data_IF_818968919524
#
_entry.id   IF_818968919524
#
_cell.length_a   1.000
_cell.length_b   1.000
_cell.length_c   1.000
_cell.angle_alpha   90.00
_cell.angle_beta   90.00
_cell.angle_gamma   90.00
#
_symmetry.space_group_name_H-M   'P 1'
#
loop_
_entity.id
_entity.type
_entity.pdbx_description
1 polymer ?
#
# COMPACT_ATOMS: atom_id res chain seq x y z
N UNK A 1 -41.85 3.55 -7.35
CA UNK A 1 -40.91 4.08 -7.71
C UNK A 1 -39.93 3.25 -7.23
N UNK A 2 -39.22 2.16 -8.39
CA UNK A 2 -38.09 1.62 -8.21
C UNK A 2 -37.05 2.57 -7.58
N UNK A 3 -36.59 2.92 -6.78
CA UNK A 3 -34.99 3.44 -6.33
C UNK A 3 -34.34 2.45 -7.09
N UNK A 4 -33.09 2.59 -8.31
CA UNK A 4 -32.48 2.63 -8.72
C UNK A 4 -31.50 2.13 -7.96
N UNK A 5 -30.83 1.45 -7.44
CA UNK A 5 -29.68 1.04 -6.50
C UNK A 5 -28.79 1.42 -6.99
N UNK A 6 -27.84 2.22 -7.21
CA UNK A 6 -26.62 3.02 -7.84
C UNK A 6 -25.72 1.59 -7.41
N UNK A 7 -25.09 1.17 -8.78
CA UNK A 7 -24.14 0.11 -8.40
C UNK A 7 -22.82 0.55 -8.07
N UNK A 8 -22.69 0.08 -6.75
CA UNK A 8 -21.04 0.33 -6.46
C UNK A 8 -19.76 -0.03 -7.25
N UNK A 9 -18.60 0.71 -7.39
CA UNK A 9 -17.41 0.60 -8.34
C UNK A 9 -16.25 0.40 -7.13
N UNK A 10 -15.67 -0.96 -7.24
CA UNK A 10 -14.22 -0.87 -6.32
C UNK A 10 -13.12 -0.09 -6.97
N UNK A 11 -13.43 1.21 -7.66
CA UNK A 11 -12.28 1.70 -8.47
C UNK A 11 -10.92 1.58 -8.17
N UNK A 12 -10.41 1.10 -6.56
CA UNK A 12 -9.00 1.31 -6.35
C UNK A 12 -9.42 0.07 -5.05
N UNK A 13 -8.47 -0.90 -5.28
CA UNK A 13 -8.39 -1.75 -3.83
C UNK A 13 -7.06 -2.21 -3.30
N UNK A 14 -6.75 -2.28 -2.19
CA UNK A 14 -6.05 -2.68 -1.52
C UNK A 14 -5.73 -4.42 -0.86
N UNK A 15 -4.66 -4.85 -1.59
CA UNK A 15 -4.97 -6.31 -1.36
C UNK A 15 -3.76 -6.95 -0.02
N UNK A 16 -4.25 -7.15 1.04
CA UNK A 16 -3.28 -7.58 2.47
C UNK A 16 -3.01 -9.01 2.09
N UNK A 17 -2.71 -9.76 1.00
CA UNK A 17 -2.26 -10.77 0.98
C UNK A 17 -1.84 -11.62 2.01
N UNK A 18 -1.06 -11.30 2.59
CA UNK A 18 -0.06 -11.93 4.07
C UNK A 18 0.02 -10.87 4.99
N UNK A 19 -0.24 -11.52 6.58
CA UNK A 19 -0.03 -10.76 7.40
C UNK A 19 1.31 -10.57 7.69
N UNK A 20 2.16 -11.74 7.34
CA UNK A 20 3.74 -12.00 7.35
C UNK A 20 4.36 -10.76 7.45
N UNK A 21 5.70 -10.18 8.69
CA UNK A 21 5.99 -9.20 8.23
C UNK A 21 7.40 -9.46 8.82
N UNK A 22 8.78 -8.86 8.62
CA UNK A 22 10.22 -8.92 8.77
C UNK A 22 10.36 -7.42 9.85
N UNK A 23 9.17 -6.68 9.68
CA UNK A 23 9.29 -5.56 10.50
C UNK A 23 8.68 -5.51 11.64
N UNK A 24 8.54 -4.70 12.70
CA UNK A 24 7.87 -4.86 14.04
C UNK A 24 7.31 -3.34 14.19
N UNK A 25 7.00 -2.94 13.55
CA UNK A 25 6.16 -1.19 13.55
C UNK A 25 5.50 -0.79 14.95
N UNK A 26 5.36 -0.46 16.09
CA UNK A 26 4.64 -0.55 17.10
C UNK A 26 2.98 0.16 16.50
N UNK A 27 2.74 1.21 15.30
CA UNK A 27 1.36 1.58 15.32
C UNK A 27 1.01 0.56 13.76
N UNK A 28 1.30 -0.79 13.39
CA UNK A 28 0.69 -1.81 12.66
C UNK A 28 -0.48 -2.01 12.59
N UNK A 29 -1.53 -1.81 12.28
CA UNK A 29 -2.56 -2.60 12.34
C UNK A 29 -3.08 -4.20 11.67
N UNK A 30 -2.14 -4.40 10.33
CA UNK A 30 -2.04 -5.44 10.14
C UNK A 30 -1.02 -6.60 10.22
N UNK A 31 -0.83 -7.18 11.37
CA UNK A 31 0.17 -7.88 12.30
C UNK A 31 -0.16 -9.22 11.89
N UNK A 32 0.84 -10.39 12.21
CA UNK A 32 0.79 -11.16 11.80
C UNK A 32 0.44 -12.04 13.07
N UNK A 33 -1.00 -12.20 12.97
CA UNK A 33 -1.98 -12.83 13.78
C UNK A 33 -2.34 -14.20 13.16
N UNK A 34 -2.08 -14.46 11.66
CA UNK A 34 -2.24 -15.53 11.31
C UNK A 34 -0.78 -15.74 10.09
N UNK A 35 -0.79 -16.93 9.60
CA UNK A 35 0.35 -17.26 8.79
C UNK A 35 -0.33 -17.56 7.33
N UNK A 36 -1.94 -17.47 7.30
CA UNK A 36 -2.38 -17.85 6.18
C UNK A 36 -2.17 -16.94 4.94
N UNK A 37 -2.45 -17.58 3.79
CA UNK A 37 -2.27 -17.09 2.10
C UNK A 37 -2.91 -17.58 1.21
N UNK A 38 -3.93 -16.98 0.84
CA UNK A 38 -4.84 -17.83 -0.10
C UNK A 38 -3.76 -18.31 -1.44
N UNK A 39 -4.23 -19.07 -2.29
CA UNK A 39 -3.26 -19.70 -3.19
C UNK A 39 -3.47 -18.52 -4.53
N UNK A 40 -2.66 -19.24 -5.12
CA UNK A 40 -2.53 -17.72 -6.50
C UNK A 40 -3.56 -18.26 -7.58
N UNK A 41 -4.50 -19.46 -7.57
CA UNK A 41 -5.91 -19.28 -8.35
C UNK A 41 -6.55 -18.63 -7.46
N UNK A 42 -7.01 -18.78 -6.16
CA UNK A 42 -8.08 -17.97 -5.66
C UNK A 42 -7.94 -16.75 -5.58
N UNK A 43 -6.85 -16.14 -5.78
CA UNK A 43 -6.46 -14.57 -5.60
C UNK A 43 -6.69 -13.88 -6.88
N UNK A 44 -6.66 -15.29 -8.24
CA UNK A 44 -6.64 -14.39 -9.72
C UNK A 44 -8.36 -14.52 -9.70
N UNK A 45 -8.79 -15.32 -9.37
CA UNK A 45 -10.40 -15.72 -9.08
C UNK A 45 -10.90 -14.16 -8.55
N UNK A 46 -10.36 -13.94 -7.64
CA UNK A 46 -11.11 -12.53 -6.76
C UNK A 46 -10.46 -11.42 -7.13
N UNK A 47 -9.31 -11.39 -7.75
CA UNK A 47 -8.97 -9.96 -8.34
C UNK A 47 -9.52 -9.88 -9.74
N UNK A 48 -10.26 -10.74 -10.51
CA UNK A 48 -10.64 -11.57 -11.91
C UNK A 48 -12.36 -10.64 -11.32
N UNK A 49 -12.97 -11.23 -10.45
CA UNK A 49 -14.23 -10.44 -10.03
C UNK A 49 -14.31 -8.34 -9.38
N UNK A 50 -13.08 -8.43 -8.91
CA UNK A 50 -13.00 -7.12 -8.76
C UNK A 50 -13.03 -6.24 -9.97
N UNK A 51 -12.36 -6.60 -11.06
CA UNK A 51 -12.18 -5.99 -12.89
C UNK A 51 -13.07 -6.21 -13.38
N UNK A 52 -13.67 -7.25 -12.97
CA UNK A 52 -15.28 -7.53 -14.14
C UNK A 52 -16.33 -6.46 -13.11
N UNK A 53 -16.01 -5.93 -11.92
CA UNK A 53 -16.74 -4.96 -11.25
C UNK A 53 -16.37 -3.41 -11.48
N UNK A 54 -15.48 -3.34 -12.41
CA UNK A 54 -15.01 -1.63 -12.54
C UNK A 54 -13.65 -1.54 -12.07
N UNK A 55 -13.15 -2.70 -11.31
CA UNK A 55 -11.39 -2.17 -10.76
C UNK A 55 -10.89 -1.74 -11.71
N UNK A 56 -10.03 -0.83 -11.42
CA UNK A 56 -9.26 0.08 -12.78
C UNK A 56 -7.84 0.14 -11.57
N UNK A 57 -7.61 -0.03 -10.34
CA UNK A 57 -6.10 0.16 -9.65
C UNK A 57 -6.33 -0.84 -8.66
N UNK A 58 -5.30 -2.00 -8.63
CA UNK A 58 -4.52 -2.89 -7.61
C UNK A 58 -3.42 -2.51 -6.90
N UNK A 59 -3.50 -1.90 -5.04
CA UNK A 59 -2.42 -1.89 -4.49
C UNK A 59 -1.76 -3.05 -3.73
N UNK A 60 -1.46 -4.21 -4.06
CA UNK A 60 -0.38 -4.85 -3.20
C UNK A 60 0.22 -4.26 -1.61
N UNK A 61 -0.45 -5.34 -0.74
CA UNK A 61 0.08 -4.50 0.47
C UNK A 61 -0.13 -6.00 1.84
N UNK A 62 -0.26 -5.82 2.67
CA UNK A 62 -0.10 -6.90 3.89
C UNK A 62 1.09 -6.81 4.92
N UNK A 63 1.52 -7.28 5.34
CA UNK A 63 2.97 -7.49 5.86
C UNK A 63 3.78 -6.97 5.26
N UNK A 64 5.05 -7.51 5.13
CA UNK A 64 6.09 -7.40 3.82
C UNK A 64 5.81 -8.37 2.56
N UNK A 65 5.25 -7.70 1.29
CA UNK A 65 4.65 -8.72 0.07
C UNK A 65 6.21 -8.82 -0.25
N UNK A 66 7.23 -8.57 0.20
CA UNK A 66 8.52 -9.08 -0.82
C UNK A 66 8.75 -10.19 0.05
N UNK A 67 8.40 -10.62 1.25
CA UNK A 67 8.88 -12.24 1.53
C UNK A 67 8.29 -13.17 1.17
N UNK A 68 7.20 -13.17 -0.50
CA UNK A 68 6.83 -13.83 -1.04
C UNK A 68 7.29 -13.50 -2.89
N UNK A 69 8.00 -12.91 -3.08
CA UNK A 69 8.54 -12.33 -4.14
C UNK A 69 8.03 -13.21 -5.60
N UNK A 70 7.76 -13.97 -5.85
CA UNK A 70 7.69 -14.75 -6.95
C UNK A 70 5.82 -15.13 -6.94
N UNK A 71 5.44 -14.97 -5.96
CA UNK A 71 4.20 -15.11 -5.76
C UNK A 71 3.58 -13.71 -5.98
N UNK A 72 4.18 -12.38 -5.49
CA UNK A 72 3.86 -11.17 -5.62
C UNK A 72 3.66 -11.04 -7.73
N UNK A 73 5.07 -11.27 -7.68
CA UNK A 73 5.75 -10.94 -8.89
C UNK A 73 4.40 -11.75 -9.91
N UNK A 74 3.89 -13.04 -10.09
CA UNK A 74 2.88 -13.35 -10.69
C UNK A 74 1.41 -12.92 -10.78
N UNK A 75 0.92 -12.51 -9.38
CA UNK A 75 0.15 -11.45 -9.25
C UNK A 75 -0.12 -10.08 -10.33
N UNK A 76 1.32 -9.65 -9.67
CA UNK A 76 1.41 -7.96 -10.55
C UNK A 76 1.41 -8.35 -11.74
N UNK A 77 1.96 -9.67 -12.58
CA UNK A 77 1.83 -10.00 -14.34
C UNK A 77 0.59 -9.79 -14.36
N UNK A 78 -0.06 -10.64 -13.77
CA UNK A 78 -1.48 -11.25 -13.74
C UNK A 78 -2.47 -9.93 -14.04
N UNK A 79 -2.43 -9.09 -12.71
CA UNK A 79 -2.99 -8.26 -13.05
C UNK A 79 -3.18 -6.92 -14.24
N UNK A 80 -1.65 -7.00 -14.68
CA UNK A 80 -0.74 -5.81 -15.67
C UNK A 80 -1.70 -6.26 -17.25
N UNK A 81 -0.99 -7.43 -17.19
CA UNK A 81 -1.35 -8.00 -18.89
C UNK A 81 -2.44 -8.93 -19.18
N UNK A 82 -3.02 -9.78 -17.96
CA UNK A 82 -4.19 -10.68 -18.23
C UNK A 82 -5.42 -9.67 -17.85
N UNK A 83 -5.61 -8.85 -16.70
CA UNK A 83 -6.56 -8.08 -16.27
C UNK A 83 -6.65 -6.60 -16.93
N UNK A 84 -5.25 -6.14 -17.65
CA UNK A 84 -5.49 -5.07 -18.26
C UNK A 84 -5.61 -4.11 -17.03
N UNK A 85 -5.44 -4.25 -15.90
CA UNK A 85 -5.29 -2.63 -14.87
C UNK A 85 -4.92 -1.61 -15.18
N UNK A 86 -5.35 -0.22 -15.17
CA UNK A 86 -4.76 0.86 -14.84
C UNK A 86 -3.00 1.25 -14.34
N UNK A 87 -3.35 0.89 -13.32
CA UNK A 87 -2.70 0.80 -12.42
C UNK A 87 -2.17 0.00 -11.48
N UNK A 88 -0.95 -1.34 -11.62
CA UNK A 88 -0.60 -1.91 -10.33
C UNK A 88 0.13 -1.05 -9.32
N UNK A 89 0.09 -1.31 -7.86
CA UNK A 89 1.39 -0.59 -7.12
C UNK A 89 1.29 -1.94 -5.69
N UNK A 90 2.58 -1.68 -5.35
CA UNK A 90 2.92 -2.43 -4.24
C UNK A 90 3.32 -1.46 -3.23
N UNK A 91 2.77 -1.80 -1.98
CA UNK A 91 3.48 -1.19 -0.59
C UNK A 91 4.11 -1.98 -0.02
N UNK A 92 5.49 -1.50 0.42
CA UNK A 92 6.62 -2.21 0.91
C UNK A 92 7.73 -1.36 2.22
N UNK A 93 8.47 -2.12 2.71
CA UNK A 93 8.86 -1.72 3.34
C UNK A 93 10.56 -1.74 3.13
N UNK A 94 10.61 -1.77 1.99
CA UNK A 94 11.90 -1.79 1.00
C UNK A 94 12.85 -2.67 1.23
N UNK A 95 12.91 -3.56 2.53
CA UNK A 95 14.53 -4.44 2.96
C UNK A 95 14.40 -5.59 2.11
N UNK A 96 13.13 -5.82 1.22
CA UNK A 96 13.50 -7.39 0.45
C UNK A 96 13.27 -7.12 -0.89
N UNK A 97 12.98 -6.10 -1.31
CA UNK A 97 13.34 -5.81 -2.68
C UNK A 97 14.72 -5.79 -3.46
N UNK A 98 14.84 -6.70 -4.35
CA UNK A 98 15.89 -7.22 -5.03
C UNK A 98 15.61 -6.54 -6.63
N UNK A 99 16.79 -6.01 -6.95
CA UNK A 99 17.34 -5.70 -8.83
C UNK A 99 16.55 -6.94 -9.73
N UNK A 100 16.55 -8.27 -9.09
CA UNK A 100 16.38 -8.84 -10.15
C UNK A 100 14.85 -9.51 -10.04
N UNK A 101 13.97 -9.01 -9.29
CA UNK A 101 12.28 -8.65 -9.38
C UNK A 101 12.01 -7.97 -10.63
N UNK A 102 12.41 -6.64 -10.63
CA UNK A 102 12.59 -5.51 -11.29
C UNK A 102 13.01 -6.28 -12.69
N UNK A 103 13.81 -6.55 -13.11
CA UNK A 103 14.16 -7.45 -13.92
C UNK A 103 13.41 -8.58 -14.91
N UNK A 104 12.77 -8.84 -13.66
CA UNK A 104 11.23 -10.15 -13.93
C UNK A 104 9.64 -9.12 -14.49
N UNK A 105 9.62 -8.65 -13.28
CA UNK A 105 8.24 -7.83 -12.94
C UNK A 105 7.79 -6.71 -13.38
N UNK A 106 9.46 -5.82 -12.88
CA UNK A 106 8.70 -4.54 -13.09
C UNK A 106 8.27 -3.63 -14.38
N UNK A 107 8.41 -4.60 -15.28
CA UNK A 107 7.60 -3.78 -16.66
C UNK A 107 5.78 -3.74 -16.47
N UNK A 108 5.67 -4.62 -15.77
CA UNK A 108 4.03 -4.75 -14.96
C UNK A 108 3.79 -3.96 -13.75
N UNK A 109 4.43 -2.90 -13.00
CA UNK A 109 4.22 -2.71 -11.90
C UNK A 109 4.62 -0.96 -12.41
N UNK A 110 3.36 -0.37 -12.04
CA UNK A 110 3.09 1.13 -12.45
C UNK A 110 3.90 1.78 -10.82
N UNK A 111 3.84 2.01 -9.49
CA UNK A 111 3.70 2.59 -8.42
C UNK A 111 4.81 1.18 -7.58
N UNK A 112 5.90 1.93 -7.31
CA UNK A 112 6.15 1.06 -5.91
C UNK A 112 6.09 2.33 -4.56
N UNK A 113 5.81 1.84 -4.04
CA UNK A 113 5.32 2.64 -2.33
C UNK A 113 6.17 2.28 -1.62
N UNK A 114 7.00 2.95 -0.93
CA UNK A 114 7.90 2.81 0.44
C UNK A 114 7.68 3.12 1.66
N UNK A 115 7.36 2.50 2.65
CA UNK A 115 7.07 3.24 3.54
C UNK A 115 8.67 3.71 4.44
N UNK A 116 8.09 4.98 4.67
CA UNK A 116 9.51 5.84 5.26
C UNK A 116 9.06 6.58 6.42
N UNK A 117 9.11 6.60 7.87
CA UNK A 117 8.76 7.37 8.74
C UNK A 117 9.65 8.40 9.09
N UNK A 118 10.56 8.07 9.13
CA UNK A 118 12.00 8.99 9.44
C UNK A 118 13.30 9.14 8.79
N UNK A 119 13.86 10.00 8.18
CA UNK A 119 15.30 9.91 7.93
C UNK A 119 16.23 10.07 9.43
N UNK A 120 16.11 9.55 10.41
CA UNK A 120 16.74 9.27 11.20
C UNK A 120 16.62 7.42 11.66
N UNK A 121 17.54 6.84 11.93
CA UNK A 121 17.42 5.57 11.94
C UNK A 121 17.60 5.03 13.19
N UNK A 122 18.00 6.02 14.64
CA UNK A 122 17.36 5.87 15.68
C UNK A 122 15.86 6.16 16.06
N UNK A 123 15.22 7.03 14.98
CA UNK A 123 14.01 6.63 15.23
C UNK A 123 12.81 5.95 14.74
N UNK A 124 13.67 5.30 13.35
CA UNK A 124 12.64 4.21 12.91
C UNK A 124 13.37 2.99 13.82
N UNK A 125 14.37 2.99 14.41
CA UNK A 125 14.28 1.53 15.36
C UNK A 125 13.00 2.00 16.54
N UNK A 126 13.23 2.53 17.03
CA UNK A 126 12.27 3.27 18.11
C UNK A 126 10.74 3.17 17.75
N UNK A 127 10.64 3.25 16.30
CA UNK A 127 8.92 2.55 15.64
C UNK A 127 8.82 1.62 15.60
N UNK A 128 10.12 1.19 15.39
CA UNK A 128 9.91 -0.86 15.19
C UNK A 128 10.09 -1.29 13.92
N UNK A 129 10.36 0.24 12.80
CA UNK A 129 10.85 0.49 11.26
C UNK A 129 12.45 -0.29 10.67
N UNK A 130 12.59 -1.29 11.12
CA UNK A 130 13.57 -2.04 10.96
C UNK A 130 14.79 -1.82 11.97
N UNK A 131 16.00 -2.11 11.85
CA UNK A 131 16.84 -2.22 13.02
C UNK A 131 18.04 -1.42 12.40
N UNK A 132 17.88 -0.29 11.69
CA UNK A 132 19.29 1.01 11.88
C UNK A 132 19.97 0.70 10.48
N UNK A 133 19.31 0.00 9.33
CA UNK A 133 19.52 -0.06 7.66
C UNK A 133 18.41 0.30 6.96
N UNK A 134 17.44 0.28 7.42
CA UNK A 134 16.00 0.87 6.92
C UNK A 134 16.23 1.88 5.47
N UNK A 135 16.93 3.36 5.77
CA UNK A 135 17.28 4.30 4.84
C UNK A 135 17.61 3.85 3.62
N UNK A 136 18.92 2.78 4.21
CA UNK A 136 19.80 2.16 2.57
C UNK A 136 18.43 1.83 2.04
N UNK A 137 17.90 0.83 2.47
CA UNK A 137 16.58 0.14 1.32
C UNK A 137 16.06 1.18 1.17
N UNK A 138 15.47 2.15 1.47
CA UNK A 138 15.01 2.82 1.07
C UNK A 138 15.49 3.89 -0.56
N UNK A 139 16.43 3.94 -0.12
CA UNK A 139 17.77 4.96 -1.32
C UNK A 139 17.92 4.14 -2.76
N UNK A 140 17.97 2.16 -2.25
CA UNK A 140 18.24 1.49 -3.13
C UNK A 140 16.70 1.23 -4.03
N UNK A 141 15.64 0.87 -3.20
CA UNK A 141 14.39 0.89 -3.73
C UNK A 141 13.97 2.38 -4.87
N UNK A 142 14.43 3.41 -4.54
CA UNK A 142 14.16 4.49 -5.08
C UNK A 142 15.23 4.74 -6.67
N UNK A 143 16.19 4.06 -6.24
CA UNK A 143 17.03 4.02 -7.19
C UNK A 143 16.93 3.04 -8.33
N UNK A 144 16.29 1.83 -8.19
CA UNK A 144 15.76 0.76 -8.56
C UNK A 144 14.15 1.38 -10.04
N UNK A 145 13.36 2.15 -9.12
CA UNK A 145 12.23 2.93 -9.33
C UNK A 145 12.93 3.85 -10.75
N UNK A 146 13.80 4.51 -10.44
CA UNK A 146 14.22 5.46 -11.54
C UNK A 146 14.83 4.74 -12.71
N UNK A 147 15.93 3.48 -12.32
CA UNK A 147 16.15 2.45 -13.25
C UNK A 147 15.44 1.82 -14.14
N UNK A 148 14.42 1.71 -13.27
CA UNK A 148 12.81 0.69 -14.27
C UNK A 148 11.66 1.68 -14.27
N UNK A 149 12.22 2.55 -14.36
CA UNK A 149 11.06 3.51 -14.98
C UNK A 149 9.44 3.60 -14.34
N UNK A 150 9.37 2.60 -12.80
CA UNK A 150 8.91 2.67 -12.19
C UNK A 150 8.49 4.20 -11.09
N UNK A 151 7.14 4.31 -10.99
CA UNK A 151 6.62 6.16 -10.35
C UNK A 151 6.95 5.04 -8.81
N UNK A 152 7.91 5.96 -7.86
CA UNK A 152 8.27 6.41 -6.71
C UNK A 152 7.36 7.04 -6.03
N UNK A 153 6.82 6.27 -4.59
CA UNK A 153 6.30 6.99 -3.87
C UNK A 153 6.65 6.49 -2.39
N UNK A 154 6.77 7.54 -1.81
CA UNK A 154 6.60 7.53 -0.23
C UNK A 154 5.41 7.39 0.73
N UNK A 155 5.37 6.57 1.92
CA UNK A 155 4.18 6.42 2.65
C UNK A 155 4.93 6.75 4.12
N UNK A 156 4.45 8.00 5.23
CA UNK A 156 5.13 8.02 5.94
C UNK A 156 4.22 8.17 7.20
N UNK A 157 3.85 7.49 8.08
CA UNK A 157 3.12 7.35 9.72
C UNK A 157 3.62 8.00 10.31
N UNK A 158 2.69 9.62 10.34
CA UNK A 158 3.26 10.54 11.44
C UNK A 158 2.81 10.18 12.58
N UNK A 159 3.78 10.23 13.38
CA UNK A 159 3.58 9.67 15.23
C UNK A 159 4.23 10.54 15.80
N UNK A 160 3.94 10.23 16.99
CA UNK A 160 4.98 10.83 18.59
C UNK A 160 6.12 11.01 18.29
N UNK A 161 7.14 10.10 17.38
CA UNK A 161 8.34 10.10 17.86
C UNK A 161 8.70 10.73 16.56
N UNK A 162 8.27 11.28 15.54
CA UNK A 162 8.46 11.85 14.36
C UNK A 162 7.63 13.25 13.92
N UNK A 163 6.50 13.36 14.51
CA UNK A 163 6.24 14.64 13.65
C UNK A 163 6.63 16.06 14.18
N UNK A 164 7.40 16.08 14.89
CA UNK A 164 8.98 17.42 14.55
C UNK A 164 9.75 17.07 13.66
N UNK A 165 9.84 16.13 13.71
CA UNK A 165 10.87 15.84 12.28
C UNK A 165 10.64 17.09 11.19
N UNK A 166 11.88 17.64 10.85
CA UNK A 166 11.96 18.33 9.65
C UNK A 166 12.83 17.17 8.32
N UNK A 167 11.69 17.05 7.19
CA UNK A 167 11.98 15.97 6.16
C UNK A 167 12.23 16.46 4.47
N UNK A 168 11.99 17.78 5.15
CA UNK A 168 12.40 18.57 3.69
C UNK A 168 13.41 17.85 2.73
N UNK A 169 14.67 18.39 3.34
CA UNK A 169 15.96 18.05 2.87
C UNK A 169 15.98 16.33 1.62
N UNK A 170 15.79 15.49 2.91
CA UNK A 170 15.81 13.86 2.73
C UNK A 170 15.14 13.47 1.31
N UNK A 171 13.32 14.13 1.47
CA UNK A 171 11.94 14.14 0.68
C UNK A 171 12.73 14.82 -0.69
N UNK A 172 13.22 15.81 -0.78
CA UNK A 172 14.02 16.15 -2.13
C UNK A 172 14.85 15.63 -2.94
N UNK A 173 15.96 15.18 -1.87
CA UNK A 173 16.60 14.19 -2.76
C UNK A 173 16.12 12.74 -3.45
N UNK A 174 15.14 12.03 -2.53
CA UNK A 174 14.80 11.18 -2.92
C UNK A 174 13.64 11.54 -4.10
N UNK A 175 12.87 12.25 -4.40
CA UNK A 175 12.37 12.77 -5.50
C UNK A 175 10.87 12.07 -6.06
N UNK A 176 10.41 11.75 -4.61
CA UNK A 176 9.08 10.84 -4.82
C UNK A 176 8.13 11.47 -5.65
N UNK A 177 7.06 10.99 -6.66
CA UNK A 177 6.04 11.52 -7.55
C UNK A 177 4.84 11.93 -6.60
N UNK A 178 5.01 11.33 -5.28
CA UNK A 178 4.06 11.44 -4.90
C UNK A 178 4.18 11.07 -2.69
N UNK A 179 4.09 11.99 -1.86
CA UNK A 179 4.66 11.57 -0.50
C UNK A 179 2.63 11.71 -0.17
N UNK A 180 2.58 10.41 0.53
CA UNK A 180 1.76 10.15 1.20
C UNK A 180 1.89 10.11 2.61
N UNK A 181 1.18 11.37 3.89
CA UNK A 181 1.56 10.97 5.03
C UNK A 181 0.16 10.86 6.00
N UNK A 182 0.14 9.77 7.03
CA UNK A 182 -0.77 9.21 7.49
C UNK A 182 -0.93 9.60 8.74
N UNK A 183 -1.80 10.41 9.44
CA UNK A 183 -1.94 10.04 11.06
C UNK A 183 -2.27 8.84 11.28
N UNK A 184 -1.29 8.61 12.46
CA UNK A 184 -1.42 7.38 12.87
C UNK A 184 -2.58 6.92 13.38
N UNK A 185 -2.87 5.73 12.91
CA UNK A 185 -4.40 5.16 13.19
C UNK A 185 -4.52 3.68 14.09
N UNK A 186 -5.80 3.82 15.45
CA UNK A 186 -5.91 2.67 16.12
C UNK A 186 -7.05 2.25 15.12
N UNK A 187 -6.65 0.81 15.31
CA UNK A 187 -8.06 0.17 14.71
C UNK A 187 -8.31 -1.07 15.72
N UNK A 188 -9.31 -1.10 16.32
CA UNK A 188 -9.95 -1.65 17.24
C UNK A 188 -9.56 -3.44 16.74
N UNK A 189 -8.92 -4.21 17.56
CA UNK A 189 -8.91 -5.41 17.65
C UNK A 189 -7.85 -5.46 16.87
N UNK A 190 -7.02 -4.88 16.29
CA UNK A 190 -6.08 -4.59 15.23
C UNK A 190 -4.34 -4.27 16.13
N UNK A 191 -4.28 -3.01 16.97
CA UNK A 191 -3.52 -2.13 17.26
C UNK A 191 -3.56 -1.23 18.40
N UNK A 192 -4.92 -1.98 19.24
CA UNK A 192 -5.50 -0.99 20.87
C UNK A 192 -4.32 -1.40 21.53
N UNK A 193 -3.33 -2.46 21.48
CA UNK A 193 -2.58 -2.83 23.37
C UNK A 193 -3.57 -3.47 23.87
N UNK A 194 -4.81 -4.30 23.88
CA UNK A 194 -5.72 -4.77 24.48
C UNK A 194 -5.48 -6.19 24.34
N UNK A 195 -6.12 -7.22 24.60
CA UNK A 195 -6.06 -8.52 24.50
C UNK A 195 -6.33 -8.93 22.97
N UNK A 196 -5.41 -9.87 22.79
CA UNK A 196 -5.19 -10.57 21.18
C UNK A 196 -4.91 -9.38 20.00
N UNK A 197 -4.08 -8.51 20.30
CA UNK A 197 -3.68 -7.10 19.69
C UNK A 197 -2.10 -7.70 19.51
N UNK A 198 -1.31 -7.70 18.43
CA UNK A 198 0.35 -7.47 19.04
C UNK A 198 0.91 -6.63 18.47
N UNK A 199 0.33 -4.84 18.85
CA UNK A 199 0.95 -4.18 18.68
C UNK A 199 -0.46 -2.53 19.83
N UNK A 200 0.51 -1.96 20.38
CA UNK A 200 -0.07 -0.69 20.71
C UNK A 200 0.26 0.74 20.15
N UNK A 201 -0.84 0.66 18.98
CA UNK A 201 -0.69 2.26 18.57
C UNK A 201 -1.10 3.42 19.61
N UNK A 202 -1.71 3.33 20.62
CA UNK A 202 -1.96 4.33 21.42
C UNK A 202 -0.63 4.82 22.09
N UNK A 203 0.66 4.36 22.20
CA UNK A 203 1.37 4.90 22.71
C UNK A 203 2.37 6.12 21.14
N UNK A 204 1.81 5.71 20.10
CA UNK A 204 1.84 6.33 18.91
C UNK A 204 1.27 7.67 18.03
N UNK A 205 0.05 7.53 19.46
CA UNK A 205 -0.81 8.58 19.24
C UNK A 205 0.06 10.23 18.85
N UNK A 206 -0.85 11.48 18.20
CA UNK A 206 -0.75 12.28 17.95
C UNK A 206 -2.01 12.94 17.86
N UNK A 207 -2.13 14.60 17.95
CA UNK A 207 -2.98 14.96 18.22
C UNK A 207 -3.55 15.70 16.36
N UNK A 208 -4.11 16.21 16.22
CA UNK A 208 -5.15 16.47 14.75
C UNK A 208 -3.70 17.91 14.33
N UNK A 209 -3.43 18.51 15.66
CA UNK A 209 -2.94 19.90 15.42
C UNK A 209 -1.82 19.83 15.72
N UNK A 210 -1.06 18.56 15.83
CA UNK A 210 0.61 17.82 15.56
C UNK A 210 0.46 17.93 14.15
N UNK A 211 -0.84 16.62 13.77
CA UNK A 211 -0.64 16.24 12.62
C UNK A 211 -0.21 16.91 11.64
N UNK A 212 -1.24 18.57 11.41
CA UNK A 212 -1.48 19.56 10.86
C UNK A 212 0.15 20.24 11.10
N UNK A 213 0.52 20.33 12.34
CA UNK A 213 1.84 21.12 12.05
C UNK A 213 2.54 20.90 11.48
N UNK A 214 2.93 19.39 11.41
CA UNK A 214 3.85 18.24 10.14
C UNK A 214 3.76 18.11 8.93
N UNK A 215 2.37 18.60 8.78
CA UNK A 215 1.80 18.80 7.06
C UNK A 215 2.36 20.13 6.72
N UNK A 216 1.89 21.77 7.11
CA UNK A 216 2.10 22.42 7.14
C UNK A 216 3.36 22.89 6.90
N UNK A 217 4.69 22.57 7.93
CA UNK A 217 5.91 22.34 7.56
C UNK A 217 6.59 22.04 6.21
N UNK A 218 6.20 20.57 5.80
CA UNK A 218 6.38 19.98 4.33
C UNK A 218 5.40 20.67 3.20
N UNK A 219 4.21 21.35 3.45
CA UNK A 219 3.53 21.65 2.38
C UNK A 219 4.26 22.77 1.11
N UNK A 220 5.06 23.79 1.98
CA UNK A 220 5.36 25.01 1.37
C UNK A 220 6.52 24.42 0.57
N UNK A 221 7.34 23.26 0.53
CA UNK A 221 8.55 22.99 -0.40
C UNK A 221 7.86 21.77 -1.33
N UNK A 222 6.69 20.81 -0.64
CA UNK A 222 6.80 20.13 -1.82
C UNK A 222 5.03 19.66 -2.34
N UNK A 223 4.20 20.89 -2.47
CA UNK A 223 3.26 21.26 -2.71
C UNK A 223 2.11 19.93 -2.52
N UNK A 224 1.85 19.90 -4.27
CA UNK A 224 0.65 19.03 -4.61
C UNK A 224 1.35 17.25 -4.18
N UNK A 225 2.72 17.29 -4.30
CA UNK A 225 3.20 15.84 -4.14
C UNK A 225 2.71 15.51 -2.52
N UNK A 226 3.08 16.04 -1.99
CA UNK A 226 2.48 15.79 -0.20
C UNK A 226 0.82 15.73 -0.27
N UNK A 227 0.74 14.49 0.26
CA UNK A 227 -0.58 14.11 0.22
C UNK A 227 -1.49 13.61 1.80
N UNK A 228 -1.77 14.59 2.69
CA UNK A 228 -2.44 14.76 4.33
C UNK A 228 -3.42 13.71 4.02
N UNK A 229 -3.42 12.30 4.97
CA UNK A 229 -4.46 11.65 5.22
C UNK A 229 -4.45 11.47 6.94
N UNK A 230 -5.05 12.39 6.91
CA UNK A 230 -5.90 12.26 8.57
C UNK A 230 -6.94 11.29 9.09
N UNK A 231 -7.30 11.15 10.18
CA UNK A 231 -7.93 10.03 10.52
C UNK A 231 -9.36 10.27 10.09
N UNK A 232 -9.83 11.16 10.44
CA UNK A 232 -11.55 11.27 9.21
C UNK A 232 -11.39 11.28 8.14
N UNK A 233 -10.54 11.50 6.81
CA UNK A 233 -10.14 10.88 5.42
C UNK A 233 -10.35 9.31 5.49
N UNK A 234 -9.83 8.36 6.09
CA UNK A 234 -9.48 7.06 6.02
C UNK A 234 -10.22 6.36 6.17
N UNK A 235 -11.54 6.62 6.97
CA UNK A 235 -13.19 5.66 6.90
C UNK A 235 -13.51 5.70 5.35
N UNK A 236 -14.25 4.42 5.67
CA UNK A 236 -14.66 4.36 4.56
C UNK A 236 -14.34 4.69 3.43
N UNK A 237 -13.35 5.14 2.72
CA UNK A 237 -12.59 5.97 1.54
C UNK A 237 -11.77 4.77 1.17
N UNK A 238 -11.23 3.57 1.79
CA UNK A 238 -10.18 2.73 1.58
C UNK A 238 -11.07 0.92 1.26
N UNK A 239 -10.89 0.36 0.11
CA UNK A 239 -11.18 -0.60 -0.10
C UNK A 239 -10.00 -1.45 0.23
N UNK A 240 -10.14 -2.57 1.44
CA UNK A 240 -9.32 -3.58 1.63
C UNK A 240 -9.74 -4.72 1.93
N UNK A 241 -8.76 -5.77 1.59
CA UNK A 241 -9.00 -7.61 1.24
C UNK A 241 -8.22 -7.44 1.88
N UNK A 242 -8.50 -9.11 2.91
CA UNK A 242 -7.28 -9.89 3.82
C UNK A 242 -6.75 -10.73 2.80
N UNK A 243 -6.00 -11.60 3.66
CA UNK A 243 -5.12 -12.70 3.26
C UNK A 243 -6.48 -14.33 3.25
N UNK A 244 -7.80 -13.50 3.70
CA UNK A 244 -8.71 -14.68 3.43
C UNK A 244 -9.73 -14.49 2.20
N UNK A 245 -9.75 -13.16 1.59
CA UNK A 245 -10.20 -12.57 0.32
C UNK A 245 -11.60 -12.09 0.89
N UNK A 246 -11.39 -11.52 2.25
CA UNK A 246 -12.00 -10.93 2.59
C UNK A 246 -12.38 -8.99 3.02
N UNK A 247 -13.32 -8.18 2.48
CA UNK A 247 -12.99 -7.43 2.75
C UNK A 247 -12.91 -6.46 4.64
N UNK A 248 -12.26 -5.63 4.66
CA UNK A 248 -12.60 -5.00 5.91
C UNK A 248 -14.09 -4.45 5.86
N UNK A 249 -14.79 -4.69 6.51
CA UNK A 249 -16.08 -4.28 6.99
C UNK A 249 -15.69 -2.43 7.78
N UNK A 250 -17.02 -1.66 7.66
CA UNK A 250 -17.45 -0.21 8.68
C UNK A 250 -16.51 -0.13 9.94
N UNK A 251 -16.30 -1.05 10.21
CA UNK A 251 -15.46 -1.00 11.93
C UNK A 251 -14.16 -1.62 11.86
N UNK A 252 -13.31 -1.96 10.84
CA UNK A 252 -11.91 -2.35 10.80
C UNK A 252 -12.19 -4.21 11.35
N UNK A 253 -12.99 -4.85 11.39
CA UNK A 253 -13.58 -5.97 11.34
C UNK A 253 -13.27 -6.88 9.97
N UNK A 254 -12.81 -7.92 9.89
CA UNK A 254 -12.77 -8.79 8.80
C UNK A 254 -14.44 -9.28 8.24
N UNK A 255 -14.48 -8.60 7.22
CA UNK A 255 -16.36 -9.69 6.89
C UNK A 255 -16.08 -10.91 7.19
N UNK A 256 -17.12 -11.81 6.98
CA UNK A 256 -17.50 -13.39 7.25
C UNK A 256 -17.96 -13.58 5.47
N UNK A 257 -18.05 -12.67 4.79
CA UNK A 257 -17.90 -12.87 3.35
C UNK A 257 -16.90 -12.95 2.68
N UNK A 258 -16.61 -14.04 1.53
CA UNK A 258 -15.31 -13.85 0.74
C UNK A 258 -15.55 -13.64 -0.48
N UNK A 259 -14.83 -12.94 -1.15
CA UNK A 259 -14.86 -12.89 -3.22
C UNK A 259 -15.12 -14.33 -3.59
N UNK A 260 -15.07 -14.88 -3.38
CA UNK A 260 -15.16 -16.61 -3.96
C UNK A 260 -16.62 -16.96 -3.88
N UNK A 261 -17.29 -16.64 -2.87
CA UNK A 261 -18.79 -17.12 -2.90
C UNK A 261 -19.83 -16.24 -2.35
N UNK A 262 -19.69 -14.72 -2.62
CA UNK A 262 -20.30 -14.13 -2.67
C UNK A 262 -20.38 -12.82 -4.06
N UNK A 263 -21.87 -12.11 -3.85
CA UNK A 263 -21.99 -11.06 -4.98
C UNK A 263 -21.13 -10.13 -4.80
N UNK A 264 -20.30 -9.46 -5.81
CA UNK A 264 -19.65 -8.21 -5.53
C UNK A 264 -19.96 -7.39 -4.57
N UNK A 265 -21.31 -6.90 -5.19
CA UNK A 265 -22.59 -5.89 -4.84
C UNK A 265 -22.65 -5.83 -2.83
N UNK A 266 -23.07 -7.27 -2.46
CA UNK A 266 -23.54 -7.45 -1.56
C UNK A 266 -21.74 -7.01 -0.82
N UNK A 267 -21.11 -7.42 -1.20
CA UNK A 267 -19.69 -7.32 -0.67
C UNK A 267 -19.05 -6.05 -0.32
N UNK A 268 -19.53 -4.97 -1.17
CA UNK A 268 -18.75 -3.85 -1.46
C UNK A 268 -19.93 -2.90 -0.31
N UNK A 269 -21.85 -3.12 0.16
CA UNK A 269 -22.41 -3.18 0.76
C UNK A 269 -21.84 -3.31 2.21
N UNK A 270 -21.39 -4.15 2.76
CA UNK A 270 -20.89 -4.97 3.77
C UNK A 270 -19.50 -4.17 3.94
N UNK A 271 -18.48 -4.01 3.48
CA UNK A 271 -17.55 -2.81 3.07
C UNK A 271 -17.74 -1.65 4.04
N UNK A 272 -19.34 -1.19 3.46
CA UNK A 272 -19.22 0.59 3.56
C UNK A 272 -18.64 0.82 2.77
N UNK A 273 -18.16 0.59 1.55
CA UNK A 273 -17.46 1.40 0.47
C UNK A 273 -18.27 2.55 0.08
N UNK A 274 -17.04 3.77 0.68
CA UNK A 274 -18.03 5.10 0.09
C UNK A 274 -17.23 5.55 -1.27
N UNK A 275 -17.24 5.22 -2.38
CA UNK A 275 -16.96 6.04 -3.70
C UNK A 275 -17.01 7.32 -3.63
N UNK A 276 -17.65 8.32 -3.66
CA UNK A 276 -17.64 9.56 -3.42
C UNK A 276 -16.79 10.21 -2.35
N UNK A 277 -16.68 9.57 -1.18
CA UNK A 277 -15.28 10.00 0.20
C UNK A 277 -14.35 9.47 -1.02
N UNK A 278 -14.16 8.49 -1.77
CA UNK A 278 -12.76 8.34 -2.36
C UNK A 278 -12.30 9.13 -3.34
N UNK A 279 -13.46 9.60 -4.05
CA UNK A 279 -13.17 10.32 -5.25
C UNK A 279 -12.28 12.08 -4.54
N UNK A 280 -13.75 12.59 -3.51
CA UNK A 280 -13.44 13.22 -2.89
C UNK A 280 -11.88 13.68 -2.43
N UNK A 281 -11.11 12.58 -1.84
CA UNK A 281 -10.05 12.93 -1.09
C UNK A 281 -8.74 12.62 -2.28
N UNK A 282 -9.30 12.62 -3.38
CA UNK A 282 -8.48 12.70 -4.24
C UNK A 282 -7.72 11.38 -4.71
N UNK A 283 -8.68 10.11 -4.33
CA UNK A 283 -8.52 9.11 -4.60
C UNK A 283 -8.01 8.69 -6.27
N UNK A 284 -8.63 9.05 -7.26
CA UNK A 284 -7.96 8.94 -8.55
C UNK A 284 -7.02 10.09 -8.70
N UNK A 285 -5.96 9.81 -9.40
CA UNK A 285 -4.79 10.48 -9.95
C UNK A 285 -4.33 10.07 -11.09
N UNK A 286 -3.02 10.69 -11.57
CA UNK A 286 -2.15 9.90 -12.73
C UNK A 286 -1.29 8.91 -12.29
N UNK A 287 -2.01 7.16 -11.77
CA UNK A 287 -1.72 6.34 -11.22
C UNK A 287 -0.98 5.21 -12.60
N UNK A 288 -0.78 5.55 -13.19
CA UNK A 288 -0.49 4.97 -14.75
C UNK A 288 0.84 5.40 -14.74
N UNK A 289 2.13 4.61 -14.85
CA UNK A 289 3.49 4.90 -15.83
C UNK A 289 2.70 4.95 -17.34
N UNK A 290 3.49 6.02 -18.23
CA UNK A 290 3.52 6.13 -19.49
C UNK A 290 4.20 4.66 -19.75
N UNK A 291 3.48 4.44 -21.42
CA UNK A 291 3.82 3.23 -22.11
C UNK A 291 5.49 3.46 -22.39
N UNK A 292 6.58 2.59 -21.90
CA UNK A 292 7.86 2.47 -22.78
C UNK A 292 7.80 2.52 -23.94
N UNK A 293 8.05 3.57 -24.47
CA UNK A 293 7.99 4.24 -26.29
C UNK A 293 9.20 3.55 -26.87
N UNK A 294 10.58 3.46 -25.92
CA UNK A 294 11.33 2.77 -26.66
C UNK A 294 11.54 1.50 -26.21
N UNK A 295 11.57 0.66 -27.48
CA UNK A 295 11.35 -1.35 -27.50
C UNK A 295 12.88 -1.20 -26.32
N UNK A 296 12.63 -2.19 -25.24
CA UNK A 296 13.69 -2.88 -24.61
C UNK A 296 14.23 -3.69 -25.53
N UNK A 297 15.63 -2.92 -25.63
CA UNK A 297 16.68 -3.53 -26.47
C UNK A 297 17.01 -5.12 -26.20
N UNK A 298 16.58 -6.31 -27.32
CA UNK A 298 17.13 -7.54 -26.83
C UNK A 298 18.23 -8.28 -26.23
N UNK A 299 19.15 -7.47 -25.55
CA UNK A 299 20.24 -7.83 -25.27
C UNK A 299 20.30 -8.25 -23.69
N UNK A 300 18.94 -8.17 -23.22
CA UNK A 300 19.26 -8.98 -21.91
C UNK A 300 18.55 -10.32 -21.47
N UNK A 301 18.12 -10.72 -22.76
CA UNK A 301 16.93 -12.05 -22.75
C UNK A 301 17.80 -13.57 -22.74
N UNK A 302 19.22 -13.33 -23.14
CA UNK A 302 20.12 -14.57 -23.25
C UNK A 302 21.33 -14.73 -22.26
N UNK A 303 20.80 -14.10 -21.03
CA UNK A 303 21.81 -14.86 -19.89
C UNK A 303 20.90 -15.77 -19.05
N UNK A 304 21.16 -16.81 -19.59
CA UNK A 304 20.72 -18.17 -18.95
C UNK A 304 21.30 -18.26 -17.73
N UNK A 305 20.69 -17.67 -16.26
CA UNK A 305 20.87 -18.31 -15.07
C UNK A 305 20.82 -19.44 -15.14
N UNK A 306 21.63 -20.51 -14.75
CA UNK A 306 21.76 -21.68 -14.27
C UNK A 306 21.26 -21.80 -12.68
N UNK A 307 20.68 -22.36 -12.00
CA UNK A 307 20.44 -22.32 -10.77
C UNK A 307 20.28 -24.22 -10.17
#
# INVERSE_FOLDING_TARGET
METSQRTLIPIAVNFHFTRKCNYKCGFCFHTAKTSDMPTLTDSQLALKKLKDGGMRKLNFAGGEPFLYPKYLGDLVRYCKQDLGLESVSIVTNGSKVKRDWFIRYGEYLDIMAVSCDSFNEKTNVRIGRGQGLHLKAVQEVSSLCREFRVKFKVNTVVCRYNWQEDMNHDISLLQPFRWKCFQVLIVPGENTGTDGTLRNATEFQISSAEFEAFINRHAKVHGEKLVPEPNNLLRHSYLMIDEHLRFYASGNTPSVLTLLDTDLQTLLKDAGWDEAAFIKRSGVYDWSRKPNTTPCSSKFRDQKLDW
#
